data_IF_782322611145
#
_entry.id   IF_782322611145
#
_cell.length_a   1.000
_cell.length_b   1.000
_cell.length_c   1.000
_cell.angle_alpha   90.00
_cell.angle_beta   90.00
_cell.angle_gamma   90.00
#
_symmetry.space_group_name_H-M   'P 1'
#
loop_
_entity.id
_entity.type
_entity.pdbx_description
1 polymer ?
#
# COMPACT_ATOMS: atom_id res chain seq x y z
N UNK A 1 -33.78 -45.89 16.33
CA UNK A 1 -33.69 -45.05 15.14
C UNK A 1 -33.86 -43.89 15.21
N UNK A 2 -35.28 -43.62 15.99
CA UNK A 2 -35.81 -41.77 15.86
C UNK A 2 -34.77 -40.93 16.40
N UNK A 3 -33.75 -41.55 17.71
CA UNK A 3 -32.57 -40.34 17.91
C UNK A 3 -31.51 -39.41 17.30
N UNK A 4 -31.27 -40.69 16.50
CA UNK A 4 -30.08 -40.06 15.69
C UNK A 4 -30.30 -39.15 14.36
N UNK A 5 -31.63 -39.13 14.43
CA UNK A 5 -32.36 -38.11 13.36
C UNK A 5 -32.55 -36.56 13.89
N UNK A 6 -32.75 -36.66 15.27
CA UNK A 6 -32.80 -35.58 15.84
C UNK A 6 -32.03 -34.88 16.29
N UNK A 7 -30.32 -35.68 16.49
CA UNK A 7 -28.80 -34.81 16.67
C UNK A 7 -28.50 -34.44 15.60
N UNK A 8 -28.78 -34.71 14.27
CA UNK A 8 -28.61 -34.57 13.03
C UNK A 8 -29.06 -33.06 12.73
N UNK A 9 -30.28 -32.37 13.19
CA UNK A 9 -31.39 -31.55 12.80
C UNK A 9 -30.51 -30.29 13.61
N UNK A 10 -29.74 -31.04 15.11
CA UNK A 10 -29.47 -29.76 15.93
C UNK A 10 -28.11 -28.98 16.10
N UNK A 11 -27.73 -29.99 14.87
CA UNK A 11 -26.31 -28.69 14.67
C UNK A 11 -26.66 -27.53 13.91
N UNK A 12 -26.10 -26.74 14.69
CA UNK A 12 -26.41 -25.17 13.81
C UNK A 12 -25.47 -25.35 12.75
N UNK A 13 -25.64 -25.69 11.52
CA UNK A 13 -24.35 -24.78 10.61
C UNK A 13 -24.13 -23.61 11.07
N UNK A 14 -22.50 -23.47 11.60
CA UNK A 14 -22.00 -22.56 11.97
C UNK A 14 -22.10 -21.37 10.39
N UNK A 15 -23.20 -20.53 10.41
CA UNK A 15 -23.29 -19.72 8.78
C UNK A 15 -21.77 -18.80 9.76
N UNK A 16 -20.79 -19.35 8.86
CA UNK A 16 -19.41 -18.52 8.10
C UNK A 16 -20.29 -17.07 8.53
N UNK A 17 -20.04 -16.35 9.32
CA UNK A 17 -20.37 -14.56 9.36
C UNK A 17 -19.49 -14.25 8.07
N UNK A 18 -19.80 -13.78 7.33
CA UNK A 18 -18.76 -13.09 6.23
C UNK A 18 -18.42 -12.20 6.87
N UNK A 19 -16.93 -12.13 7.51
CA UNK A 19 -16.06 -11.45 8.52
C UNK A 19 -16.01 -10.04 7.76
N UNK A 20 -16.83 -8.99 7.79
CA UNK A 20 -16.76 -7.57 6.98
C UNK A 20 -15.52 -7.50 7.26
N UNK A 21 -14.26 -7.07 7.06
CA UNK A 21 -13.02 -6.77 7.07
C UNK A 21 -13.29 -5.10 6.88
N UNK A 22 -13.27 -4.08 7.58
CA UNK A 22 -13.33 -2.49 7.53
C UNK A 22 -11.88 -2.38 7.15
N UNK A 23 -11.55 -1.23 6.27
CA UNK A 23 -10.48 -0.47 6.63
C UNK A 23 -10.48 0.69 7.64
N UNK A 24 -9.57 0.71 8.05
CA UNK A 24 -9.69 2.08 9.09
C UNK A 24 -8.79 2.88 8.48
N UNK A 25 -8.17 2.98 7.72
CA UNK A 25 -6.78 3.69 7.38
C UNK A 25 -6.73 3.33 6.30
N UNK A 26 -6.42 4.24 4.93
CA UNK A 26 -6.28 4.17 3.85
C UNK A 26 -4.87 5.01 3.48
N UNK A 27 -3.56 4.54 3.17
CA UNK A 27 -2.15 5.21 2.52
C UNK A 27 -2.17 5.38 1.15
N UNK A 28 -2.46 6.20 0.17
CA UNK A 28 -2.22 6.39 -1.18
C UNK A 28 -1.48 7.72 -1.35
N UNK A 29 -0.34 6.52 -2.51
CA UNK A 29 0.90 7.34 -2.93
C UNK A 29 0.39 7.24 -4.34
N UNK A 30 1.40 8.52 -4.97
CA UNK A 30 0.68 9.01 -6.27
C UNK A 30 2.13 9.38 -6.60
N UNK A 31 2.10 9.59 -8.13
CA UNK A 31 3.69 9.98 -8.83
C UNK A 31 3.23 10.90 -10.21
N UNK A 32 3.94 11.44 -10.93
CA UNK A 32 3.20 11.97 -11.76
C UNK A 32 2.94 10.78 -12.83
N UNK A 33 1.78 11.35 -13.65
CA UNK A 33 1.23 10.72 -14.25
C UNK A 33 1.44 9.80 -16.02
N UNK A 34 3.01 11.16 -16.24
CA UNK A 34 4.20 10.92 -17.40
C UNK A 34 4.79 9.98 -17.14
N UNK A 35 5.49 9.70 -15.71
CA UNK A 35 6.26 9.09 -15.27
C UNK A 35 6.03 7.51 -15.79
N UNK A 36 7.20 6.83 -16.09
CA UNK A 36 7.30 5.35 -15.98
C UNK A 36 8.02 4.94 -15.30
N UNK A 37 8.50 5.71 -13.99
CA UNK A 37 9.29 4.89 -13.19
C UNK A 37 8.43 3.76 -12.08
N UNK A 38 8.90 3.17 -11.43
CA UNK A 38 8.04 2.17 -10.99
C UNK A 38 8.76 2.54 -9.57
N UNK A 39 7.79 2.86 -8.77
CA UNK A 39 7.51 3.26 -7.43
C UNK A 39 6.86 2.63 -6.40
N UNK A 40 7.73 1.94 -5.72
CA UNK A 40 6.94 1.01 -4.45
C UNK A 40 6.71 1.42 -3.05
N UNK A 41 5.87 1.26 -2.43
CA UNK A 41 4.85 2.24 -1.25
C UNK A 41 5.35 0.92 -0.22
N UNK A 42 6.31 1.15 0.99
CA UNK A 42 6.35 0.09 1.97
C UNK A 42 5.46 1.28 3.33
N UNK A 43 5.03 -0.02 3.97
CA UNK A 43 4.20 0.69 5.33
C UNK A 43 4.61 -0.57 6.33
N UNK A 44 4.75 0.05 7.17
CA UNK A 44 5.04 -1.33 8.25
C UNK A 44 4.29 -0.86 10.00
N UNK A 45 3.69 -1.46 10.01
CA UNK A 45 2.79 -1.41 11.73
C UNK A 45 3.81 -1.70 13.05
N UNK A 46 2.75 -1.30 14.39
CA UNK A 46 3.78 -1.24 15.34
C UNK A 46 4.41 -3.11 15.80
N UNK A 47 3.92 -3.95 14.95
CA UNK A 47 4.34 -5.02 15.48
C UNK A 47 5.55 -5.81 14.25
N UNK A 48 6.13 -4.13 13.76
CA UNK A 48 7.15 -4.89 12.80
C UNK A 48 6.64 -5.29 11.38
N UNK A 49 5.48 -5.70 10.89
CA UNK A 49 5.15 -6.09 9.86
C UNK A 49 5.06 -5.06 8.81
N UNK A 50 5.77 -5.43 7.68
CA UNK A 50 5.56 -4.86 6.26
C UNK A 50 5.00 -4.94 5.75
N UNK A 51 4.26 -4.23 4.68
CA UNK A 51 3.66 -4.36 3.46
C UNK A 51 4.23 -3.92 2.01
N UNK A 52 4.69 -4.54 0.93
CA UNK A 52 5.34 -4.06 -0.07
C UNK A 52 5.00 -5.24 -1.24
N UNK A 53 5.46 -4.69 -2.10
CA UNK A 53 4.87 -5.30 -3.47
C UNK A 53 5.35 -7.14 -3.46
N UNK A 54 6.02 -7.23 -2.46
CA UNK A 54 6.42 -9.17 -2.30
C UNK A 54 5.63 -9.13 -1.55
N UNK A 55 5.02 -8.60 -0.34
CA UNK A 55 4.53 -9.08 0.97
C UNK A 55 3.25 -8.15 0.63
N UNK A 56 2.40 -8.25 -0.28
CA UNK A 56 0.75 -7.74 -0.07
C UNK A 56 -0.46 -7.92 0.58
N UNK A 57 -0.09 -8.73 1.75
CA UNK A 57 -0.81 -8.75 2.53
C UNK A 57 -0.32 -9.91 3.64
N UNK A 58 -0.31 -9.04 4.84
CA UNK A 58 0.35 -9.52 6.39
C UNK A 58 -0.64 -8.74 7.73
N UNK A 59 -0.84 -9.45 8.64
CA UNK A 59 -1.25 -9.26 9.76
C UNK A 59 -2.67 -8.29 9.58
N UNK A 60 -2.78 -6.77 9.99
CA UNK A 60 -3.83 -5.89 9.23
C UNK A 60 -3.61 -5.09 8.03
N UNK A 61 -2.11 -5.07 7.61
CA UNK A 61 -1.75 -4.15 6.55
C UNK A 61 -2.41 -4.94 5.16
N UNK A 62 -2.71 -4.30 4.06
CA UNK A 62 -2.80 -4.90 3.25
C UNK A 62 -2.43 -3.81 1.74
N UNK A 63 -1.81 -4.67 0.79
CA UNK A 63 -1.45 -3.19 -0.40
C UNK A 63 -2.40 -3.78 -1.26
N UNK A 64 -3.57 -2.96 -1.64
CA UNK A 64 -4.43 -2.93 -2.36
C UNK A 64 -4.24 -3.00 -3.95
N UNK A 65 -3.32 -1.86 -4.34
CA UNK A 65 -2.73 -1.82 -5.79
C UNK A 65 -1.54 -1.50 -6.01
N UNK A 66 -1.10 -2.47 -6.57
CA UNK A 66 1.06 -2.48 -6.56
C UNK A 66 0.71 -2.16 -8.39
N UNK A 67 1.08 -0.91 -8.65
CA UNK A 67 1.27 -0.21 -9.68
C UNK A 67 3.08 -0.52 -9.72
N UNK A 68 2.85 -0.85 -11.18
CA UNK A 68 4.76 -1.43 -11.98
C UNK A 68 4.78 -0.48 -12.85
N UNK A 69 4.14 1.16 -12.88
CA UNK A 69 4.73 2.26 -13.46
C UNK A 69 4.21 2.00 -15.18
N UNK A 70 4.80 2.10 -16.26
CA UNK A 70 3.86 1.78 -17.68
C UNK A 70 3.79 0.66 -17.57
N UNK A 71 4.37 -0.54 -17.18
CA UNK A 71 3.76 -2.21 -17.47
C UNK A 71 2.62 -2.13 -17.18
N UNK A 72 1.97 -2.02 -16.08
CA UNK A 72 0.73 -2.53 -16.30
C UNK A 72 -0.58 -1.25 -16.70
N UNK A 73 -0.07 -0.47 -17.30
CA UNK A 73 -0.79 0.46 -17.47
C UNK A 73 -1.91 0.34 -18.78
N UNK A 74 -2.02 -0.90 -19.44
CA UNK A 74 -2.94 -0.97 -20.32
C UNK A 74 -4.25 -1.94 -19.71
N UNK A 75 -5.17 -1.30 -20.10
CA UNK A 75 -6.56 -1.92 -19.73
C UNK A 75 -6.52 -2.24 -20.71
N UNK A 76 -6.91 -4.10 -21.29
CA UNK A 76 -8.24 -4.65 -22.09
C UNK A 76 -9.22 -5.44 -21.87
N UNK A 77 -10.00 -4.57 -23.01
CA UNK A 77 -11.35 -5.15 -22.86
C UNK A 77 -12.05 -5.80 -24.25
N UNK A 78 -13.22 -6.20 -24.55
CA UNK A 78 -13.88 -6.79 -25.30
C UNK A 78 -14.12 -5.90 -26.77
N UNK A 79 -14.24 -4.61 -26.24
CA UNK A 79 -14.18 -3.39 -27.24
C UNK A 79 -12.67 -2.87 -27.55
N UNK A 80 -11.48 -3.35 -27.05
CA UNK A 80 -10.47 -2.82 -27.40
C UNK A 80 -9.35 -2.55 -26.46
N UNK A 81 -8.01 -1.66 -26.23
CA UNK A 81 -7.38 -1.73 -25.35
C UNK A 81 -7.23 -0.17 -25.06
N UNK A 82 -7.33 0.51 -23.73
CA UNK A 82 -6.78 2.00 -23.59
C UNK A 82 -6.00 1.57 -22.48
N UNK A 83 -5.02 2.95 -22.51
CA UNK A 83 -3.94 3.54 -21.47
C UNK A 83 -4.67 4.08 -19.99
N UNK A 84 -4.43 3.57 -18.48
CA UNK A 84 -4.59 4.37 -17.42
C UNK A 84 -3.39 4.66 -17.51
N UNK A 85 -3.37 6.75 -17.26
CA UNK A 85 -2.84 7.26 -16.76
C UNK A 85 -2.23 7.86 -15.24
N UNK A 86 -2.95 6.44 -14.76
CA UNK A 86 -2.72 6.31 -13.14
C UNK A 86 -1.38 5.99 -12.39
N UNK A 87 -0.63 6.30 -11.72
CA UNK A 87 0.78 6.25 -11.34
C UNK A 87 0.42 6.12 -9.71
N UNK A 88 -0.63 5.39 -9.29
CA UNK A 88 -0.70 4.96 -7.90
C UNK A 88 -0.58 3.96 -6.99
N UNK A 89 0.16 3.70 -5.82
CA UNK A 89 -0.32 2.76 -5.11
C UNK A 89 -1.01 3.06 -3.83
N UNK A 90 -1.90 1.65 -2.77
CA UNK A 90 -2.77 2.09 -2.14
C UNK A 90 -2.55 0.31 -0.55
N UNK A 91 -2.48 1.18 0.19
CA UNK A 91 -2.24 0.55 1.46
C UNK A 91 -3.34 0.63 2.42
N UNK A 92 -4.44 -0.39 2.78
CA UNK A 92 -5.21 -0.48 3.59
C UNK A 92 -4.89 -0.39 5.27
N UNK A 93 -5.41 -0.28 6.26
CA UNK A 93 -4.94 -0.62 7.61
C UNK A 93 -6.39 -0.94 7.95
N UNK A 94 -6.51 -2.67 8.12
CA UNK A 94 -7.75 -2.95 8.30
C UNK A 94 -8.47 -3.57 9.89
N UNK A 95 -7.70 -2.12 10.68
CA UNK A 95 -7.77 -2.72 11.66
C UNK A 95 -7.18 -1.60 12.67
N UNK A 96 -7.21 -1.51 14.13
CA UNK A 96 -6.57 -0.79 15.12
C UNK A 96 -5.97 -1.48 15.61
N UNK A 97 -4.48 -1.30 16.02
CA UNK A 97 -3.07 -1.73 16.63
C UNK A 97 -2.45 -0.43 16.93
N UNK A 98 -2.19 -0.21 18.29
CA UNK A 98 -1.91 0.76 19.00
C UNK A 98 -0.53 0.99 18.60
N UNK A 99 0.05 2.32 18.54
CA UNK A 99 1.64 2.02 18.01
C UNK A 99 1.97 2.91 17.00
N UNK A 100 3.64 2.66 16.37
CA UNK A 100 4.10 3.50 15.31
C UNK A 100 3.86 2.84 13.85
N UNK A 101 3.15 3.72 13.25
CA UNK A 101 3.20 3.17 11.61
C UNK A 101 4.43 3.73 11.07
N UNK A 102 5.17 3.45 10.11
CA UNK A 102 6.13 4.49 9.26
C UNK A 102 5.59 3.87 7.72
N UNK A 103 5.92 5.05 6.91
CA UNK A 103 5.41 4.95 5.86
C UNK A 103 6.44 5.48 5.00
N UNK A 104 7.09 4.71 3.95
CA UNK A 104 8.34 5.13 2.90
C UNK A 104 7.99 4.88 1.46
N UNK A 105 8.26 5.53 0.87
CA UNK A 105 8.20 5.29 -0.95
C UNK A 105 9.83 5.13 -1.08
N UNK A 106 9.86 4.09 -2.12
CA UNK A 106 11.40 3.43 -2.96
C UNK A 106 11.35 3.58 -4.24
N UNK A 107 12.40 3.92 -4.98
CA UNK A 107 12.22 3.74 -6.36
C UNK A 107 13.07 3.16 -6.65
N UNK A 108 11.95 1.87 -7.21
CA UNK A 108 12.49 0.20 -7.93
C UNK A 108 13.45 0.60 -8.80
N UNK A 109 12.54 1.08 -9.84
CA UNK A 109 14.02 0.89 -11.27
C UNK A 109 13.14 1.87 -11.96
N UNK A 110 13.43 2.48 -12.93
CA UNK A 110 13.12 2.77 -14.44
C UNK A 110 12.06 2.19 -15.48
N UNK A 111 11.22 2.65 -15.65
CA UNK A 111 9.98 1.93 -16.31
C UNK A 111 10.64 1.30 -17.59
N UNK A 112 10.73 0.28 -17.89
CA UNK A 112 11.37 -0.10 -19.62
C UNK A 112 10.27 0.20 -20.19
N UNK A 113 10.24 1.11 -21.45
CA UNK A 113 10.07 1.31 -22.92
C UNK A 113 9.12 0.03 -23.69
N UNK A 114 8.07 0.05 -24.27
CA UNK A 114 8.22 -1.05 -25.16
C UNK A 114 9.47 -0.88 -25.68
N UNK A 115 9.40 -2.24 -26.44
CA UNK A 115 10.66 -2.71 -27.39
C UNK A 115 10.56 -1.37 -28.41
N UNK A 116 11.55 -0.74 -28.54
CA UNK A 116 11.41 0.71 -29.54
C UNK A 116 11.54 2.04 -28.96
N UNK A 117 10.79 1.52 -27.73
CA UNK A 117 10.29 3.37 -26.66
C UNK A 117 11.79 3.70 -25.73
N UNK A 118 11.94 4.60 -25.74
CA UNK A 118 13.33 5.24 -24.38
C UNK A 118 12.87 4.70 -23.26
N UNK A 119 13.88 4.10 -22.04
CA UNK A 119 13.48 4.20 -21.31
C UNK A 119 12.76 5.40 -20.17
N UNK A 120 12.22 5.65 -19.61
CA UNK A 120 12.35 7.05 -18.24
C UNK A 120 13.31 7.58 -18.09
N UNK A 121 13.67 8.77 -18.35
CA UNK A 121 14.44 10.06 -18.37
C UNK A 121 14.33 10.62 -17.56
N UNK A 122 13.62 10.80 -16.05
CA UNK A 122 13.41 11.31 -15.20
C UNK A 122 14.98 11.17 -14.45
N UNK A 123 15.13 12.24 -14.11
CA UNK A 123 16.79 12.35 -13.25
C UNK A 123 16.24 12.09 -11.62
N UNK A 124 15.01 12.64 -11.59
CA UNK A 124 13.93 12.95 -10.38
C UNK A 124 12.32 12.75 -10.37
N UNK A 125 11.55 11.89 -8.92
CA UNK A 125 10.59 11.70 -9.25
C UNK A 125 9.87 12.30 -8.03
N UNK A 126 9.26 13.75 -8.03
CA UNK A 126 8.13 13.85 -6.83
C UNK A 126 6.97 12.87 -6.80
N UNK A 127 7.21 12.48 -5.51
CA UNK A 127 6.15 11.25 -5.20
C UNK A 127 5.23 11.97 -3.85
N UNK A 128 3.75 12.04 -3.70
CA UNK A 128 2.93 12.44 -2.60
C UNK A 128 2.25 11.15 -2.31
N UNK A 129 2.48 11.50 -0.82
CA UNK A 129 1.64 10.59 0.00
C UNK A 129 0.40 11.81 0.48
N UNK A 130 -0.70 10.66 1.21
CA UNK A 130 -1.84 10.81 1.50
C UNK A 130 -2.32 9.61 2.04
N UNK A 131 -2.28 10.02 3.48
CA UNK A 131 -3.11 9.31 4.98
C UNK A 131 -3.91 9.84 5.08
N UNK A 132 -5.30 8.91 5.47
CA UNK A 132 -6.60 9.04 5.83
C UNK A 132 -6.92 8.24 6.92
N UNK A 133 -8.15 8.55 8.20
CA UNK A 133 -8.19 7.55 8.57
C UNK A 133 -10.11 7.51 8.24
N UNK A 134 -10.94 6.46 8.03
CA UNK A 134 -12.18 6.38 7.41
C UNK A 134 -13.27 6.31 8.22
N UNK A 135 -12.91 5.94 9.55
CA UNK A 135 -14.27 5.76 10.80
C UNK A 135 -13.66 6.71 12.16
N UNK A 136 -14.19 7.70 12.39
CA UNK A 136 -14.76 8.91 11.39
C UNK A 136 -13.56 9.39 10.70
N UNK A 137 -14.35 10.12 9.34
CA UNK A 137 -13.27 10.16 8.19
C UNK A 137 -12.49 11.63 8.84
N UNK A 138 -10.94 11.38 8.62
CA UNK A 138 -10.19 12.62 8.92
C UNK A 138 -8.83 12.41 7.85
N UNK A 139 -8.60 13.37 7.31
CA UNK A 139 -7.24 13.46 6.69
C UNK A 139 -6.36 13.43 7.80
N UNK A 140 -5.14 12.58 7.95
CA UNK A 140 -4.34 12.57 9.08
C UNK A 140 -3.27 13.35 8.46
N UNK A 141 -2.38 13.35 7.26
CA UNK A 141 -1.04 13.87 6.66
C UNK A 141 -1.50 13.90 4.93
N UNK A 142 -0.97 14.95 4.49
CA UNK A 142 -0.48 14.70 3.12
C UNK A 142 0.75 15.70 2.79
N UNK A 143 1.49 15.33 2.05
CA UNK A 143 2.75 15.61 1.26
C UNK A 143 3.70 15.35 0.34
N UNK A 144 4.88 15.63 -0.20
CA UNK A 144 5.34 15.51 -0.82
C UNK A 144 7.39 15.44 -1.19
N UNK A 145 7.59 14.28 -1.80
CA UNK A 145 9.34 14.64 -0.84
C UNK A 145 9.54 14.08 -2.52
N UNK A 146 11.08 14.13 -3.26
CA UNK A 146 11.56 14.25 -4.49
C UNK A 146 12.40 12.89 -4.13
N UNK A 147 12.37 11.74 -4.99
CA UNK A 147 13.41 10.92 -5.04
C UNK A 147 14.61 11.67 -6.21
N UNK A 148 15.53 11.32 -6.21
CA UNK A 148 17.01 11.93 -6.58
C UNK A 148 18.08 10.36 -7.56
N UNK A 149 17.39 9.49 -7.17
CA UNK A 149 18.50 8.29 -8.04
C UNK A 149 17.37 6.91 -7.67
N UNK A 150 17.70 6.35 -8.81
CA UNK A 150 16.91 4.72 -9.02
C UNK A 150 17.69 3.82 -7.29
N UNK A 151 16.79 3.42 -6.46
CA UNK A 151 17.41 2.84 -5.51
C UNK A 151 17.15 3.75 -3.81
N UNK A 152 16.79 5.04 -4.30
CA UNK A 152 16.10 5.76 -3.53
C UNK A 152 14.79 5.70 -2.51
N UNK A 153 15.38 5.46 -1.28
CA UNK A 153 14.17 4.74 -0.39
C UNK A 153 14.12 6.30 1.16
N UNK A 154 13.03 7.20 0.98
CA UNK A 154 12.59 8.07 1.62
C UNK A 154 11.30 7.68 2.75
N UNK A 155 11.75 8.16 3.95
CA UNK A 155 10.30 7.95 4.86
C UNK A 155 9.47 9.27 4.97
N UNK A 156 8.30 9.10 4.40
CA UNK A 156 7.41 10.35 4.66
C UNK A 156 6.92 10.75 6.07
N UNK A 157 6.21 9.87 6.39
CA UNK A 157 5.85 9.66 7.46
C UNK A 157 5.98 8.60 8.49
N UNK A 158 6.22 9.12 9.81
CA UNK A 158 5.98 8.01 10.99
C UNK A 158 4.84 8.63 12.06
N UNK A 159 3.93 7.79 12.44
CA UNK A 159 2.87 8.41 13.39
C UNK A 159 2.48 7.29 14.14
N UNK A 160 1.83 7.61 15.50
CA UNK A 160 1.70 6.93 16.00
C UNK A 160 0.61 6.86 16.57
N UNK A 161 -0.43 5.56 17.07
CA UNK A 161 -1.88 5.69 16.97
C UNK A 161 -2.37 5.36 18.26
N UNK A 162 -3.49 5.99 19.10
CA UNK A 162 -3.66 5.09 20.61
C UNK A 162 -4.48 3.85 20.12
N UNK A 163 -5.31 3.70 21.04
CA UNK A 163 -6.47 2.53 21.04
C UNK A 163 -7.88 2.98 20.46
N UNK A 164 -8.09 3.92 20.04
CA UNK A 164 -8.91 4.44 19.49
C UNK A 164 -8.78 4.51 17.89
N UNK A 165 -7.54 4.92 17.36
CA UNK A 165 -7.39 4.63 16.12
C UNK A 165 -6.97 6.60 15.36
N UNK A 166 -6.76 7.08 17.16
CA UNK A 166 -6.28 8.64 17.11
C UNK A 166 -5.02 8.92 16.95
N UNK A 167 -4.43 9.37 16.25
CA UNK A 167 -2.85 10.50 15.93
C UNK A 167 -2.63 10.94 16.99
N UNK A 168 -1.37 10.53 17.90
CA UNK A 168 -1.13 11.00 19.14
C UNK A 168 0.60 11.77 19.18
N UNK A 169 1.15 11.62 18.23
CA UNK A 169 2.77 11.73 17.41
C UNK A 169 2.41 11.74 16.17
N UNK A 170 3.21 12.56 15.32
CA UNK A 170 4.34 12.08 14.25
C UNK A 170 5.55 12.68 14.14
N UNK A 171 6.09 12.56 13.36
CA UNK A 171 7.54 12.69 12.60
C UNK A 171 7.84 12.22 11.10
N UNK A 172 9.07 12.93 10.42
CA UNK A 172 9.56 12.51 9.40
C UNK A 172 11.36 11.81 9.66
N UNK A 173 11.46 11.55 10.55
CA UNK A 173 12.64 11.33 10.50
C UNK A 173 12.92 9.72 10.06
N UNK A 174 13.96 9.45 8.66
CA UNK A 174 14.32 8.22 8.60
C UNK A 174 14.33 7.50 8.87
N UNK A 175 13.73 6.08 8.02
CA UNK A 175 13.91 4.59 9.07
C UNK A 175 13.79 3.52 7.47
N UNK A 176 14.84 3.40 6.89
CA UNK A 176 14.77 2.62 5.83
C UNK A 176 14.50 1.59 6.35
N UNK A 177 13.29 0.48 5.15
CA UNK A 177 12.91 -0.30 5.53
C UNK A 177 13.01 -1.68 4.02
N UNK A 178 14.23 -0.96 3.25
CA UNK A 178 14.71 -1.91 2.23
C UNK A 178 16.24 -2.08 2.43
N UNK A 179 16.64 -3.45 2.24
CA UNK A 179 17.33 -4.20 3.23
C UNK A 179 18.56 -3.76 1.60
N UNK A 180 19.65 -3.37 1.67
CA UNK A 180 20.34 -2.56 0.87
C UNK A 180 21.02 -3.83 0.56
N UNK A 181 20.53 -4.57 -0.89
CA UNK A 181 21.34 -6.06 -1.29
C UNK A 181 22.01 -5.44 -2.21
N UNK A 182 23.46 -5.32 -1.71
CA UNK A 182 24.74 -4.67 -2.33
C UNK A 182 24.88 -3.58 -3.00
N UNK A 183 25.56 -2.87 -1.77
CA UNK A 183 26.78 -1.59 -1.97
C UNK A 183 28.65 -2.66 -1.13
N UNK A 184 28.34 -3.90 -2.20
CA UNK A 184 29.99 -4.67 -1.86
C UNK A 184 30.68 -4.64 -3.52
#
# INVERSE_FOLDING_TARGET
MLFIIAFLLINPIAKKGDIIIKAEFIITMSWPKESRDDIDLYVMDPQKVIVYFRQRDKGLLHLDRDDLGYSNDVVVTDSGSYSTDFNEEHVTIRGIVPGEYIVNAHWFGKGQGRVGEKESSSETVEVKIKIEKLNPYKLIWTGSKTLTDTGDETTFLRFTIDNKGDVISSNELEYPMVLDRGKN
#
